data_IF_418814113732
#
_entry.id   IF_418814113732
#
_cell.length_a   1.000
_cell.length_b   1.000
_cell.length_c   1.000
_cell.angle_alpha   90.00
_cell.angle_beta   90.00
_cell.angle_gamma   90.00
#
_symmetry.space_group_name_H-M   'P 1'
#
loop_
_entity.id
_entity.type
_entity.pdbx_description
1 polymer ?
#
# COMPACT_ATOMS: atom_id res chain seq x y z
N UNK A 1 38.43 -38.24 38.20
CA UNK A 1 37.28 -36.78 38.30
C UNK A 1 36.54 -37.49 36.82
N UNK A 2 34.95 -37.17 37.04
CA UNK A 2 34.07 -37.66 35.72
C UNK A 2 34.24 -36.77 34.81
N UNK A 3 34.07 -37.13 33.67
CA UNK A 3 34.59 -36.18 32.27
C UNK A 3 32.81 -35.86 32.22
N UNK A 4 32.71 -34.28 32.18
CA UNK A 4 31.76 -33.32 31.78
C UNK A 4 31.66 -33.71 30.10
N UNK A 5 30.56 -34.63 29.67
CA UNK A 5 30.16 -34.59 28.28
C UNK A 5 29.55 -33.55 28.09
N UNK A 6 29.92 -31.64 27.24
CA UNK A 6 29.34 -30.97 26.94
C UNK A 6 28.25 -31.32 25.97
N UNK A 7 27.15 -31.19 26.51
CA UNK A 7 26.22 -31.06 25.46
C UNK A 7 26.18 -30.07 24.31
N UNK A 8 25.68 -30.65 23.19
CA UNK A 8 25.89 -29.34 22.38
C UNK A 8 24.94 -28.14 21.93
N UNK A 9 25.62 -26.83 22.24
CA UNK A 9 24.25 -25.86 22.30
C UNK A 9 23.72 -26.19 21.49
N UNK A 10 22.05 -25.37 21.04
CA UNK A 10 21.25 -25.17 20.24
C UNK A 10 21.53 -24.24 19.15
N UNK A 11 21.93 -24.49 17.94
CA UNK A 11 22.19 -23.72 16.65
C UNK A 11 21.08 -22.29 17.10
N UNK A 12 20.89 -20.79 16.90
CA UNK A 12 20.54 -20.33 16.47
C UNK A 12 19.58 -20.44 15.18
N UNK A 13 18.35 -21.16 15.30
CA UNK A 13 17.61 -20.95 14.40
C UNK A 13 17.03 -19.37 14.08
N UNK A 14 17.78 -19.18 12.54
CA UNK A 14 17.13 -17.99 11.74
C UNK A 14 15.71 -17.84 11.58
N UNK A 15 15.09 -17.03 12.71
CA UNK A 15 14.23 -16.62 12.31
C UNK A 15 13.66 -16.19 10.85
N UNK A 16 12.58 -16.55 10.30
CA UNK A 16 12.54 -16.28 8.91
C UNK A 16 11.62 -14.55 9.31
N UNK A 17 12.40 -13.31 8.15
CA UNK A 17 11.71 -12.30 8.55
C UNK A 17 10.63 -12.28 7.77
N UNK A 18 9.38 -11.50 8.37
CA UNK A 18 8.49 -11.57 7.81
C UNK A 18 8.82 -10.81 6.03
N UNK A 19 8.06 -11.42 5.03
CA UNK A 19 7.54 -10.39 4.17
C UNK A 19 6.51 -9.21 3.98
N UNK A 20 6.71 -7.93 4.06
CA UNK A 20 5.53 -6.81 4.34
C UNK A 20 5.29 -6.60 2.67
N UNK A 21 4.52 -6.25 2.44
CA UNK A 21 3.69 -5.90 1.22
C UNK A 21 3.14 -4.29 1.37
N UNK A 22 3.60 -3.32 0.92
CA UNK A 22 3.14 -2.09 0.96
C UNK A 22 1.97 -1.63 0.52
N UNK A 23 1.28 -1.24 1.33
CA UNK A 23 -0.42 -1.04 1.08
C UNK A 23 -0.69 0.81 0.92
N UNK A 24 -1.08 1.35 0.59
CA UNK A 24 -1.89 2.78 0.23
C UNK A 24 -3.01 3.17 0.57
N UNK A 25 -3.26 4.46 1.89
CA UNK A 25 -4.47 4.37 2.15
C UNK A 25 -5.83 4.75 0.64
N UNK A 26 -6.57 4.59 1.06
CA UNK A 26 -8.06 5.03 0.12
C UNK A 26 -9.15 5.59 1.50
N UNK A 27 -9.08 6.85 2.08
CA UNK A 27 -9.34 7.80 2.38
C UNK A 27 -10.91 7.73 2.39
N UNK A 28 -11.06 8.54 0.98
CA UNK A 28 -12.39 8.65 0.14
C UNK A 28 -13.10 7.18 -0.05
N UNK A 29 -13.00 5.91 0.06
CA UNK A 29 -13.51 4.63 -0.03
C UNK A 29 -13.61 3.92 -1.68
N UNK A 30 -12.78 4.90 -3.01
CA UNK A 30 -13.09 4.06 -4.29
C UNK A 30 -12.50 3.26 -4.83
N UNK A 31 -11.68 2.64 -3.42
CA UNK A 31 -10.46 1.39 -3.96
C UNK A 31 -9.28 1.52 -4.55
N UNK A 32 -8.52 2.86 -4.83
CA UNK A 32 -7.39 3.66 -5.30
C UNK A 32 -6.75 4.25 -4.09
N UNK A 33 -5.73 3.89 -4.09
CA UNK A 33 -4.87 4.59 -3.05
C UNK A 33 -4.14 5.30 -3.24
N UNK A 34 -3.55 6.47 -2.07
CA UNK A 34 -2.57 7.73 -2.10
C UNK A 34 -1.29 7.14 -2.30
N UNK A 35 -0.55 7.31 -2.83
CA UNK A 35 0.83 6.73 -3.49
C UNK A 35 1.52 7.45 -2.14
N UNK A 36 1.12 8.57 -1.59
CA UNK A 36 2.00 9.65 -0.58
C UNK A 36 1.87 9.24 0.92
N UNK A 37 0.43 8.04 1.46
CA UNK A 37 0.17 7.74 2.64
C UNK A 37 0.36 6.14 2.70
N UNK A 38 1.74 5.81 3.06
CA UNK A 38 1.82 3.52 2.49
C UNK A 38 2.15 3.29 4.18
N UNK A 39 1.63 1.89 3.89
CA UNK A 39 1.99 1.41 5.57
C UNK A 39 2.44 -0.35 5.03
N UNK A 40 3.75 -0.66 5.40
CA UNK A 40 4.07 -1.73 5.26
C UNK A 40 3.92 -3.03 6.16
N UNK A 41 2.81 -3.82 5.65
CA UNK A 41 1.70 -4.86 6.70
C UNK A 41 1.95 -6.24 6.11
N UNK A 42 1.96 -7.20 7.30
CA UNK A 42 1.59 -8.51 6.15
C UNK A 42 0.43 -8.97 5.66
N UNK A 43 -0.45 -8.14 5.86
CA UNK A 43 -2.07 -8.07 5.19
C UNK A 43 -2.49 -6.64 5.59
N UNK A 44 -3.56 -6.46 4.16
CA UNK A 44 -3.77 -4.72 4.14
C UNK A 44 -4.45 -4.39 5.23
N UNK A 45 -4.21 -3.49 5.59
CA UNK A 45 -4.99 -2.93 6.69
C UNK A 45 -6.46 -1.88 6.78
N UNK A 46 -7.21 -1.81 7.38
CA UNK A 46 -8.23 -1.68 7.54
C UNK A 46 -8.48 0.06 6.45
N UNK A 47 -9.40 0.47 5.27
CA UNK A 47 -8.97 1.58 4.31
C UNK A 47 -7.56 1.70 4.02
N UNK A 48 -7.11 0.73 3.49
CA UNK A 48 -5.65 0.68 2.73
C UNK A 48 -5.72 -0.13 1.67
N UNK A 49 -5.53 0.02 0.16
CA UNK A 49 -5.26 -1.16 -1.02
C UNK A 49 -3.80 -1.05 -1.54
N UNK A 50 -3.55 -2.06 -2.75
CA UNK A 50 -2.57 -2.25 -2.92
C UNK A 50 -1.72 -1.97 -4.31
N UNK A 51 -3.07 -0.91 -5.02
CA UNK A 51 -2.88 -0.03 -5.96
C UNK A 51 -2.24 1.49 -5.48
N UNK A 52 -1.82 2.66 -6.01
CA UNK A 52 -0.94 3.53 -5.58
C UNK A 52 -1.16 4.77 -6.52
N UNK A 53 -2.64 4.35 -7.13
CA UNK A 53 -3.29 4.99 -8.22
C UNK A 53 -3.94 6.32 -8.33
N UNK A 54 -4.22 7.00 -6.84
CA UNK A 54 -5.16 7.64 -6.24
C UNK A 54 -4.43 9.54 -6.83
N UNK A 55 -4.98 10.09 -7.56
CA UNK A 55 -4.26 11.53 -7.22
C UNK A 55 -5.07 12.85 -6.03
N UNK A 56 -6.16 12.03 -5.86
CA UNK A 56 -6.92 12.74 -5.15
C UNK A 56 -7.78 11.98 -3.88
N UNK A 57 -7.10 11.13 -2.99
CA UNK A 57 -7.51 10.20 -2.02
C UNK A 57 -9.13 10.96 -0.76
N UNK A 58 -9.17 12.16 -1.29
CA UNK A 58 -10.37 13.19 -0.52
C UNK A 58 -11.45 13.10 -1.47
N UNK A 59 -11.54 12.03 -2.69
CA UNK A 59 -12.39 12.36 -3.55
C UNK A 59 -13.21 11.50 -4.20
N UNK A 60 -13.84 10.76 -4.29
CA UNK A 60 -13.87 9.53 -4.34
C UNK A 60 -14.45 9.45 -6.39
N UNK A 61 -14.43 10.11 -6.47
CA UNK A 61 -15.05 10.75 -8.31
C UNK A 61 -13.83 11.35 -8.91
N UNK A 62 -12.37 11.15 -8.27
CA UNK A 62 -11.31 11.70 -8.76
C UNK A 62 -10.28 10.49 -9.08
N UNK A 63 -10.18 9.48 -9.42
CA UNK A 63 -9.50 8.31 -9.95
C UNK A 63 -9.51 7.54 -11.21
N UNK A 64 -8.82 6.44 -11.10
CA UNK A 64 -8.26 6.28 -12.92
C UNK A 64 -9.45 5.29 -13.07
N UNK A 65 -10.78 5.41 -12.54
CA UNK A 65 -12.03 4.26 -13.55
C UNK A 65 -13.08 5.84 -13.55
N UNK A 66 -12.82 7.18 -12.82
CA UNK A 66 -13.44 8.71 -13.14
C UNK A 66 -13.78 8.37 -14.57
N UNK A 67 -14.37 9.50 -15.37
CA UNK A 67 -15.03 10.18 -16.06
C UNK A 67 -14.30 11.82 -16.07
N UNK A 68 -13.70 11.63 -17.35
CA UNK A 68 -13.31 13.32 -17.42
C UNK A 68 -14.66 14.19 -17.48
N UNK A 69 -14.61 15.31 -16.59
CA UNK A 69 -15.85 16.12 -16.88
C UNK A 69 -14.83 17.50 -17.49
N UNK A 70 -15.21 17.83 -18.46
CA UNK A 70 -14.78 18.94 -19.28
C UNK A 70 -14.98 20.14 -18.70
N UNK A 71 -14.26 21.00 -18.68
CA UNK A 71 -14.09 22.34 -18.38
C UNK A 71 -14.23 22.76 -16.82
N UNK A 72 -14.03 21.89 -16.02
CA UNK A 72 -14.23 21.96 -14.56
C UNK A 72 -12.82 22.01 -14.00
N UNK A 73 -11.50 22.11 -14.78
CA UNK A 73 -10.09 21.90 -14.47
C UNK A 73 -9.52 20.86 -13.59
N UNK A 74 -9.85 19.66 -13.33
CA UNK A 74 -9.85 18.75 -12.24
C UNK A 74 -9.25 17.67 -13.57
N UNK A 75 -7.51 17.13 -12.95
CA UNK A 75 -7.88 15.36 -13.58
C UNK A 75 -8.43 14.45 -13.17
N UNK A 76 -9.70 14.04 -13.23
CA UNK A 76 -10.35 13.02 -13.11
C UNK A 76 -10.23 11.82 -12.83
N UNK A 77 -9.54 11.87 -14.02
CA UNK A 77 -9.42 10.07 -14.06
C UNK A 77 -7.74 9.81 -13.85
N UNK A 78 -7.18 11.00 -13.21
CA UNK A 78 -5.43 10.63 -13.13
C UNK A 78 -4.55 9.95 -13.63
N UNK A 79 -4.81 10.59 -14.98
CA UNK A 79 -3.79 10.18 -15.99
C UNK A 79 -2.91 11.06 -16.17
N UNK A 80 -2.67 11.91 -15.62
CA UNK A 80 -1.57 13.46 -15.76
C UNK A 80 -2.09 14.38 -16.88
N UNK A 81 -3.35 14.54 -17.40
CA UNK A 81 -3.82 15.62 -18.10
C UNK A 81 -4.95 15.92 -17.43
N UNK A 82 -5.15 17.23 -17.76
CA UNK A 82 -6.84 17.96 -17.28
C UNK A 82 -6.82 18.65 -18.23
N UNK A 83 -8.60 17.78 -18.21
CA UNK A 83 -9.28 18.75 -18.86
C UNK A 83 -9.26 18.44 -20.48
N UNK A 84 -9.22 16.52 -20.85
CA UNK A 84 -8.44 16.24 -21.70
C UNK A 84 -10.59 15.77 -22.50
N UNK A 85 -10.38 15.64 -23.77
CA UNK A 85 -11.77 15.97 -24.47
C UNK A 85 -12.20 14.63 -25.25
#
# INVERSE_FOLDING_TARGET
APTATQAPTPTPTATPTPTLTTYYADLDGDGYGDPSNTVEAGSAPAGYVTNSTDCDDGNASVNPGAMEIAGDMIDNDCDGLIDES
#
